data_IF_463478837672
#
_entry.id   IF_463478837672
#
_cell.length_a   1.000
_cell.length_b   1.000
_cell.length_c   1.000
_cell.angle_alpha   90.00
_cell.angle_beta   90.00
_cell.angle_gamma   90.00
#
_symmetry.space_group_name_H-M   'P 1'
#
loop_
_entity.id
_entity.type
_entity.pdbx_description
1 polymer ?
#
# COMPACT_ATOMS: atom_id res chain seq x y z
N UNK A 1 -7.93 -44.09 22.95
CA UNK A 1 -7.00 -43.29 21.10
C UNK A 1 -7.52 -41.95 21.81
N UNK A 2 -6.57 -41.01 22.72
CA UNK A 2 -6.66 -39.41 22.79
C UNK A 2 -6.90 -39.18 20.85
N UNK A 3 -8.08 -38.57 20.81
CA UNK A 3 -8.19 -37.44 19.86
C UNK A 3 -7.47 -36.31 19.91
N UNK A 4 -5.85 -36.42 18.62
CA UNK A 4 -5.11 -35.25 18.84
C UNK A 4 -5.75 -34.15 18.26
N UNK A 5 -6.13 -33.13 19.63
CA UNK A 5 -6.57 -31.89 19.03
C UNK A 5 -5.58 -30.46 18.42
N UNK A 6 -6.36 -30.74 17.05
CA UNK A 6 -5.40 -29.28 17.15
C UNK A 6 -5.25 -27.90 17.20
N UNK A 7 -3.87 -27.25 17.63
CA UNK A 7 -4.04 -25.69 17.46
C UNK A 7 -3.58 -25.50 16.73
N UNK A 8 -4.15 -23.47 16.99
CA UNK A 8 -3.84 -22.65 15.98
C UNK A 8 -2.87 -21.46 17.01
N UNK A 9 -1.56 -21.37 16.32
CA UNK A 9 -0.68 -19.73 16.93
C UNK A 9 -1.73 -18.87 16.44
N UNK A 10 -1.31 -17.90 16.81
CA UNK A 10 -1.59 -16.37 16.72
C UNK A 10 -0.82 -15.48 17.47
N UNK A 11 -0.24 -14.37 16.53
CA UNK A 11 0.63 -13.49 17.31
C UNK A 11 -0.18 -12.64 18.60
N UNK A 12 0.13 -12.10 18.96
CA UNK A 12 -0.24 -10.81 20.49
C UNK A 12 -0.62 -9.38 20.06
N UNK A 13 0.75 -9.53 19.27
CA UNK A 13 0.52 -7.82 18.75
C UNK A 13 -0.30 -7.60 17.43
N UNK A 14 -0.58 -8.50 16.40
CA UNK A 14 -1.69 -8.10 15.29
C UNK A 14 -2.60 -9.32 15.16
N UNK A 15 -2.90 -10.40 15.87
CA UNK A 15 -4.06 -11.10 16.02
C UNK A 15 -4.22 -12.03 14.85
N UNK A 16 -2.86 -12.22 13.98
CA UNK A 16 -2.98 -12.60 13.18
C UNK A 16 -2.87 -14.35 13.27
N UNK A 17 -3.48 -15.21 12.53
CA UNK A 17 -3.42 -16.49 13.16
C UNK A 17 -1.34 -16.73 12.17
N UNK A 18 -0.85 -17.57 12.43
CA UNK A 18 0.56 -17.76 11.57
C UNK A 18 0.96 -19.24 11.80
N UNK A 19 0.31 -19.71 12.10
CA UNK A 19 0.56 -21.44 11.52
C UNK A 19 -0.55 -22.29 12.69
N UNK A 20 -0.93 -23.38 11.90
CA UNK A 20 -0.86 -24.65 12.58
C UNK A 20 0.17 -25.69 13.57
N UNK A 21 -0.03 -25.74 14.71
CA UNK A 21 0.42 -27.17 15.49
C UNK A 21 -0.47 -28.18 15.38
N UNK A 22 0.22 -29.20 15.38
CA UNK A 22 -0.79 -30.81 16.01
C UNK A 22 0.47 -30.77 17.15
N UNK A 23 -0.36 -30.67 18.04
CA UNK A 23 0.52 -30.63 19.51
C UNK A 23 -0.03 -30.99 20.04
N UNK A 24 0.69 -31.64 21.25
CA UNK A 24 0.54 -32.23 22.35
C UNK A 24 0.19 -30.84 23.80
N UNK A 25 -0.94 -30.70 24.18
CA UNK A 25 -1.07 -29.52 25.41
C UNK A 25 0.14 -29.46 26.21
N UNK A 26 1.32 -29.37 26.16
CA UNK A 26 2.60 -29.27 26.55
C UNK A 26 3.37 -28.18 25.43
N UNK A 27 3.02 -27.79 24.64
CA UNK A 27 3.82 -27.02 23.79
C UNK A 27 4.45 -25.84 23.94
N UNK A 28 5.73 -25.63 24.35
CA UNK A 28 5.96 -24.06 24.88
C UNK A 28 5.53 -23.33 23.64
N UNK A 29 4.87 -21.73 24.03
CA UNK A 29 4.26 -20.81 22.91
C UNK A 29 5.67 -20.04 23.02
N UNK A 30 6.27 -19.32 21.94
CA UNK A 30 6.64 -18.71 22.09
C UNK A 30 6.73 -17.02 22.35
N UNK A 31 7.18 -16.37 22.83
CA UNK A 31 7.18 -15.04 23.46
C UNK A 31 6.16 -14.16 22.37
N UNK A 32 4.98 -13.58 22.44
CA UNK A 32 4.73 -12.58 21.27
C UNK A 32 3.48 -13.59 20.61
N UNK A 33 3.53 -14.62 21.17
CA UNK A 33 1.98 -16.08 20.65
C UNK A 33 1.35 -16.36 21.55
N UNK A 34 0.23 -16.47 21.00
CA UNK A 34 -0.82 -17.31 21.82
C UNK A 34 -1.48 -18.27 21.37
N UNK A 35 -2.40 -19.67 21.88
CA UNK A 35 -2.78 -20.95 21.58
C UNK A 35 -4.02 -20.47 21.52
N UNK A 36 -4.40 -21.64 20.18
CA UNK A 36 -6.24 -21.71 19.95
C UNK A 36 -6.28 -22.96 19.47
N UNK A 37 -7.28 -23.55 20.53
CA UNK A 37 -7.56 -24.75 20.45
C UNK A 37 -8.55 -24.97 18.89
N UNK A 38 -8.14 -26.15 18.01
CA UNK A 38 -9.15 -25.95 16.68
C UNK A 38 -8.28 -25.23 15.58
N UNK A 39 -8.72 -25.68 14.10
CA UNK A 39 -7.84 -25.28 12.88
C UNK A 39 -8.71 -23.42 12.99
N UNK A 40 -7.85 -22.86 12.61
CA UNK A 40 -8.27 -21.65 12.06
C UNK A 40 -7.76 -21.22 10.82
N UNK A 41 -8.60 -20.89 9.65
CA UNK A 41 -7.71 -20.27 8.96
C UNK A 41 -6.89 -19.29 8.29
N UNK A 42 -6.19 -18.97 7.86
CA UNK A 42 -5.29 -17.61 7.87
C UNK A 42 -5.99 -16.65 7.56
N UNK A 43 -7.60 -16.71 6.94
CA UNK A 43 -8.35 -15.49 6.67
C UNK A 43 -9.34 -14.90 8.50
N UNK A 44 -8.72 -16.06 9.25
CA UNK A 44 -9.43 -15.73 10.81
C UNK A 44 -8.64 -14.94 11.49
N UNK A 45 -8.85 -14.38 12.24
CA UNK A 45 -7.84 -13.32 13.09
C UNK A 45 -8.62 -13.44 14.67
N UNK A 46 -7.78 -13.65 15.75
CA UNK A 46 -8.04 -13.40 16.99
C UNK A 46 -8.06 -12.52 17.48
N UNK A 47 -9.14 -11.90 17.83
CA UNK A 47 -9.35 -10.12 18.36
C UNK A 47 -9.90 -10.10 19.59
N UNK A 48 -9.98 -9.77 20.69
CA UNK A 48 -10.52 -9.24 21.93
C UNK A 48 -11.02 -10.72 22.58
N UNK A 49 -10.33 -11.43 22.23
CA UNK A 49 -10.79 -12.98 22.89
C UNK A 49 -11.80 -13.87 22.04
N UNK A 50 -11.75 -12.93 20.59
CA UNK A 50 -13.06 -13.63 19.67
C UNK A 50 -12.21 -14.15 18.09
N UNK A 51 -12.87 -15.04 17.83
CA UNK A 51 -12.13 -15.71 16.40
C UNK A 51 -13.16 -14.76 15.38
N UNK A 52 -12.57 -13.99 14.77
CA UNK A 52 -13.49 -13.04 13.74
C UNK A 52 -12.86 -13.12 12.19
N UNK A 53 -13.65 -13.50 11.20
CA UNK A 53 -13.25 -13.60 9.74
C UNK A 53 -13.00 -12.37 9.11
N UNK A 54 -11.77 -12.06 8.75
CA UNK A 54 -11.71 -10.33 7.94
C UNK A 54 -12.21 -10.75 6.87
N UNK A 55 -12.57 -9.66 6.55
CA UNK A 55 -12.92 -9.04 4.85
C UNK A 55 -12.30 -9.84 3.89
N UNK A 56 -12.09 -10.00 2.95
CA UNK A 56 -10.88 -10.69 1.60
C UNK A 56 -10.26 -9.59 1.69
N UNK A 57 -9.18 -9.48 1.76
CA UNK A 57 -8.18 -8.65 1.60
C UNK A 57 -8.30 -8.06 0.21
N UNK A 58 -8.40 -6.42 -0.38
CA UNK A 58 -8.90 -5.90 -1.38
C UNK A 58 -7.65 -6.19 -2.77
N UNK A 59 -6.52 -5.97 -2.23
CA UNK A 59 -5.72 -5.74 -3.15
C UNK A 59 -3.98 -6.11 -2.52
N UNK A 60 -2.84 -6.25 -2.54
CA UNK A 60 -1.66 -6.75 -2.23
C UNK A 60 -1.28 -4.87 -2.05
N UNK A 61 -1.55 -3.71 -2.00
CA UNK A 61 -1.59 -2.32 -0.63
C UNK A 61 -1.97 -2.77 -0.04
N UNK A 62 -2.81 -3.31 0.87
CA UNK A 62 -3.51 -2.77 1.54
C UNK A 62 -2.90 -3.62 3.38
N UNK A 63 -3.10 -3.32 4.10
CA UNK A 63 -2.24 -4.04 5.50
C UNK A 63 -3.25 -3.90 6.21
N UNK A 64 -3.71 -5.23 7.33
CA UNK A 64 -4.79 -4.54 8.58
C UNK A 64 -4.25 -3.95 9.18
N UNK A 65 -5.43 -2.80 9.67
CA UNK A 65 -5.42 -2.36 10.51
C UNK A 65 -5.89 -2.74 11.85
N UNK A 66 -5.33 -3.14 12.71
CA UNK A 66 -6.12 -3.76 13.90
C UNK A 66 -6.70 -2.66 14.91
N UNK A 67 -6.27 -1.24 14.97
CA UNK A 67 -6.83 -0.53 15.55
C UNK A 67 -7.61 0.33 14.87
N UNK A 68 -7.84 0.40 13.44
CA UNK A 68 -8.79 1.01 12.66
C UNK A 68 -9.95 -0.29 12.48
N UNK A 69 -9.78 -1.65 12.30
CA UNK A 69 -10.58 -2.45 12.12
C UNK A 69 -10.53 -2.76 10.81
N UNK A 70 -10.15 -2.23 9.70
CA UNK A 70 -10.57 -2.21 8.51
C UNK A 70 -8.92 -2.48 7.51
N UNK A 71 -8.98 -2.21 6.14
CA UNK A 71 -7.81 -2.62 5.36
C UNK A 71 -7.73 -1.39 5.23
N UNK A 72 -6.62 -1.11 5.23
CA UNK A 72 -5.59 0.75 4.68
C UNK A 72 -4.66 0.19 4.08
N UNK A 73 -4.35 1.48 3.26
CA UNK A 73 -3.20 1.36 1.96
C UNK A 73 -2.23 1.16 2.84
N UNK A 74 -1.01 0.32 2.78
CA UNK A 74 0.15 0.36 3.39
C UNK A 74 1.05 1.30 3.70
N UNK A 75 0.59 2.66 4.54
CA UNK A 75 1.69 3.73 4.58
C UNK A 75 2.61 3.76 4.35
N UNK A 76 4.19 2.98 4.23
CA UNK A 76 5.18 3.03 3.92
C UNK A 76 4.97 2.91 2.16
N UNK A 77 4.13 2.01 1.75
CA UNK A 77 4.08 1.75 0.19
C UNK A 77 3.54 3.32 -0.55
N UNK A 78 2.28 3.94 0.62
CA UNK A 78 1.94 5.28 -0.25
C UNK A 78 3.08 6.17 -0.25
N UNK A 79 3.27 6.91 0.96
CA UNK A 79 4.70 7.22 1.22
C UNK A 79 5.98 7.45 -0.11
N UNK A 80 6.07 5.92 -0.16
CA UNK A 80 6.83 5.71 -1.47
C UNK A 80 6.53 5.97 -3.06
N UNK A 81 4.80 5.49 -2.84
CA UNK A 81 4.05 5.99 -4.67
C UNK A 81 4.32 7.29 -4.98
N UNK A 82 4.19 8.70 -3.55
CA UNK A 82 3.85 9.58 -3.60
C UNK A 82 5.56 10.44 -3.93
N UNK A 83 6.54 9.99 -3.22
CA UNK A 83 8.00 10.24 -3.49
C UNK A 83 8.14 9.77 -5.20
N UNK A 84 7.99 8.84 -5.30
CA UNK A 84 8.25 8.79 -7.04
C UNK A 84 7.02 9.40 -7.95
N UNK A 85 6.36 9.85 -7.89
CA UNK A 85 5.44 10.59 -8.67
C UNK A 85 5.75 11.97 -8.85
N UNK A 86 6.34 12.41 -7.59
CA UNK A 86 7.21 13.93 -7.49
C UNK A 86 8.36 14.07 -7.98
N UNK A 87 9.15 12.65 -7.96
CA UNK A 87 10.24 12.92 -8.93
C UNK A 87 10.57 12.42 -10.13
N UNK A 88 9.12 12.00 -10.92
CA UNK A 88 9.02 11.75 -11.97
C UNK A 88 8.40 13.06 -12.60
N UNK A 89 7.89 13.85 -12.02
CA UNK A 89 7.05 15.32 -11.93
C UNK A 89 8.33 16.19 -12.41
N UNK A 90 9.45 15.90 -11.39
CA UNK A 90 10.81 17.20 -11.30
C UNK A 90 11.46 16.43 -12.30
N UNK A 91 11.45 15.55 -13.11
CA UNK A 91 12.21 15.02 -13.93
C UNK A 91 11.74 15.34 -15.58
N UNK A 92 10.38 14.95 -15.73
CA UNK A 92 9.71 15.67 -16.74
C UNK A 92 9.71 17.33 -17.01
N UNK A 93 9.63 18.13 -15.44
CA UNK A 93 9.75 19.55 -15.58
C UNK A 93 11.17 20.03 -15.94
N UNK A 94 12.16 19.13 -15.32
CA UNK A 94 13.71 19.73 -15.90
C UNK A 94 14.05 19.44 -17.50
N UNK A 95 13.47 18.00 -18.04
CA UNK A 95 13.26 17.75 -19.08
C UNK A 95 13.18 18.94 -20.84
N UNK A 96 12.48 19.22 -20.31
CA UNK A 96 11.58 20.58 -21.04
C UNK A 96 11.62 22.15 -20.51
N UNK A 97 13.03 22.35 -19.86
CA UNK A 97 13.17 23.41 -19.23
C UNK A 97 13.51 24.51 -20.28
N UNK A 98 14.45 24.31 -21.43
CA UNK A 98 14.78 24.93 -22.33
C UNK A 98 13.80 25.54 -23.13
N UNK A 99 12.46 24.92 -23.43
CA UNK A 99 11.26 25.30 -24.15
C UNK A 99 10.50 26.24 -23.58
N UNK A 100 11.12 26.65 -22.41
CA UNK A 100 10.05 27.95 -21.98
C UNK A 100 11.25 29.22 -22.28
N UNK A 101 11.94 28.77 -22.56
CA UNK A 101 13.08 29.99 -22.93
C UNK A 101 12.66 31.18 -23.90
N UNK A 102 12.83 32.23 -24.05
CA UNK A 102 12.21 33.22 -25.09
C UNK A 102 13.20 32.79 -26.48
N UNK A 103 14.13 32.55 -25.96
CA UNK A 103 15.66 32.77 -27.19
C UNK A 103 15.13 31.07 -27.54
N UNK A 104 14.61 30.14 -27.46
CA UNK A 104 14.72 28.66 -27.91
C UNK A 104 13.89 29.13 -29.41
N UNK A 105 14.33 28.29 -30.45
CA UNK A 105 14.09 28.73 -31.91
C UNK A 105 12.65 27.31 -31.86
N UNK A 106 11.68 28.14 -31.76
CA UNK A 106 10.47 27.26 -31.93
C UNK A 106 9.55 28.87 -32.31
N UNK A 107 8.04 28.36 -32.65
CA UNK A 107 7.38 28.78 -33.06
C UNK A 107 6.33 29.43 -31.21
N UNK A 108 5.68 30.49 -31.65
CA UNK A 108 4.71 30.70 -30.44
C UNK A 108 3.58 30.12 -29.99
N UNK A 109 2.87 29.54 -30.80
CA UNK A 109 2.20 28.30 -30.56
C UNK A 109 3.17 27.15 -30.04
N UNK A 110 4.11 26.66 -30.37
CA UNK A 110 4.43 25.28 -29.84
C UNK A 110 5.08 25.94 -28.53
N UNK A 111 5.80 27.14 -27.94
CA UNK A 111 5.95 28.00 -26.80
C UNK A 111 4.75 27.25 -25.98
N UNK A 112 3.69 27.91 -26.16
CA UNK A 112 2.44 27.94 -25.56
C UNK A 112 2.31 26.81 -25.08
N UNK A 113 2.72 25.55 -26.19
CA UNK A 113 1.87 24.51 -25.66
C UNK A 113 2.75 24.04 -24.42
N UNK A 114 3.97 23.89 -24.67
CA UNK A 114 5.07 23.25 -23.52
C UNK A 114 4.85 24.49 -22.19
N UNK A 115 4.42 25.52 -22.31
CA UNK A 115 3.80 26.17 -21.24
C UNK A 115 2.65 25.85 -20.29
N UNK A 116 1.77 25.31 -21.02
CA UNK A 116 0.75 24.81 -20.85
C UNK A 116 0.83 23.43 -20.24
N UNK A 117 1.68 22.59 -20.74
CA UNK A 117 2.18 21.04 -20.35
C UNK A 117 3.08 21.07 -19.13
N UNK A 118 3.91 21.99 -19.18
CA UNK A 118 4.59 22.50 -17.69
C UNK A 118 3.63 22.54 -16.81
N UNK A 119 3.05 23.39 -16.57
CA UNK A 119 1.79 23.96 -15.82
C UNK A 119 0.73 22.74 -15.35
N UNK A 120 0.35 21.82 -16.45
CA UNK A 120 -0.64 20.85 -16.35
C UNK A 120 0.44 19.62 -15.13
N UNK A 121 1.87 19.56 -15.63
CA UNK A 121 2.78 18.88 -14.56
C UNK A 121 2.86 19.92 -13.23
N UNK A 122 3.06 20.71 -13.05
CA UNK A 122 3.06 21.25 -11.58
C UNK A 122 2.06 21.19 -10.78
N UNK A 123 0.53 21.22 -11.37
CA UNK A 123 -0.39 21.08 -10.82
C UNK A 123 -0.72 19.26 -10.07
N UNK A 124 -0.13 18.62 -10.72
CA UNK A 124 0.23 17.35 -10.38
C UNK A 124 1.07 17.45 -8.53
N UNK A 125 0.87 16.80 -7.58
CA UNK A 125 0.23 16.36 -7.47
C UNK A 125 -1.30 16.58 -6.80
N UNK A 126 -1.11 17.65 -6.40
CA UNK A 126 -2.73 18.37 -5.83
C UNK A 126 -3.57 18.55 -6.12
N UNK A 127 -3.87 17.23 -7.57
CA UNK A 127 -5.15 17.44 -8.19
C UNK A 127 -5.54 15.33 -8.27
N UNK A 128 -4.58 14.77 -7.14
CA UNK A 128 -4.85 13.46 -6.83
C UNK A 128 -4.79 13.32 -5.28
N UNK A 129 -5.69 12.15 -5.38
CA UNK A 129 -6.24 11.44 -4.21
C UNK A 129 -5.56 10.01 -3.97
N UNK A 130 -5.17 9.42 -4.74
CA UNK A 130 -4.36 8.14 -4.90
C UNK A 130 -2.88 8.13 -6.42
N UNK A 131 -2.25 8.15 -5.54
CA UNK A 131 -0.80 8.15 -6.77
C UNK A 131 -0.68 7.13 -7.94
N UNK A 132 -1.03 5.78 -7.78
CA UNK A 132 -1.29 4.94 -8.62
C UNK A 132 -2.63 5.69 -9.68
N UNK A 133 -3.21 6.59 -9.53
CA UNK A 133 -4.25 6.86 -10.57
C UNK A 133 -3.73 8.32 -11.52
N UNK A 134 -2.51 8.49 -11.64
CA UNK A 134 -1.80 9.33 -12.16
C UNK A 134 -1.91 9.07 -13.45
N UNK A 135 -2.31 10.43 -14.19
CA UNK A 135 -2.34 10.71 -15.66
C UNK A 135 -1.67 11.59 -16.10
N UNK A 136 -0.22 11.33 -17.07
CA UNK A 136 0.83 12.22 -17.06
C UNK A 136 -0.02 13.02 -18.65
N UNK A 137 -0.01 14.38 -18.78
CA UNK A 137 0.06 15.24 -19.81
C UNK A 137 0.55 14.54 -21.15
N UNK A 138 0.23 14.68 -22.31
CA UNK A 138 0.40 14.55 -23.40
C UNK A 138 1.53 15.13 -23.86
N UNK A 139 3.25 14.94 -24.18
CA UNK A 139 4.04 15.79 -24.68
C UNK A 139 3.50 16.26 -25.75
N UNK A 140 4.32 17.62 -25.93
CA UNK A 140 3.61 18.41 -27.20
C UNK A 140 5.08 18.53 -28.15
N UNK A 141 4.54 17.99 -29.62
CA UNK A 141 5.20 18.28 -30.86
C UNK A 141 6.35 19.17 -30.71
#
# INVERSE_FOLDING_TARGET
MQQEVPFTLYRLDTGEIAAFVVADPTISVPAGFGLLQGYWSAATHWVRGMPVELPPRPDDRHVWDPVAWDWVINPDLDTYQWAQLRMERTRLLAACDYRSQPDYPQSDEARAAWLAYRQALRDLPGNLTDPAQVRWPDLPG
#
